data_IF_719717963769
#
_entry.id   IF_719717963769
#
_cell.length_a   1.000
_cell.length_b   1.000
_cell.length_c   1.000
_cell.angle_alpha   90.00
_cell.angle_beta   90.00
_cell.angle_gamma   90.00
#
_symmetry.space_group_name_H-M   'P 1'
#
loop_
_entity.id
_entity.type
_entity.pdbx_description
1 polymer ?
#
# COMPACT_ATOMS: atom_id res chain seq x y z
N UNK A 1 29.11 5.17 -10.39
CA UNK A 1 28.40 4.58 -10.36
C UNK A 1 27.65 4.96 -9.00
N UNK A 2 26.64 5.48 -8.77
CA UNK A 2 25.32 5.85 -7.63
C UNK A 2 25.68 4.68 -6.66
N UNK A 3 26.13 4.86 -5.55
CA UNK A 3 26.05 3.67 -4.53
C UNK A 3 24.85 2.73 -4.01
N UNK A 4 23.75 4.08 -4.05
CA UNK A 4 22.51 3.85 -3.71
C UNK A 4 21.79 3.72 -4.86
N UNK A 5 20.53 2.95 -4.41
CA UNK A 5 19.40 2.98 -5.46
C UNK A 5 18.80 4.27 -5.53
N UNK A 6 17.90 4.61 -6.68
CA UNK A 6 17.29 5.41 -6.53
C UNK A 6 15.66 5.50 -6.04
N UNK A 7 15.34 6.48 -5.35
CA UNK A 7 14.23 6.62 -4.29
C UNK A 7 12.91 6.87 -5.20
N UNK A 8 11.68 6.56 -5.17
CA UNK A 8 10.88 7.20 -5.77
C UNK A 8 9.53 7.17 -4.93
N UNK A 9 8.65 8.50 -4.34
CA UNK A 9 7.37 8.41 -3.59
C UNK A 9 6.71 8.60 -4.80
N UNK A 10 5.30 7.16 -4.99
CA UNK A 10 4.32 7.36 -5.63
C UNK A 10 3.16 7.83 -4.54
N UNK A 11 2.58 8.83 -5.11
CA UNK A 11 1.65 9.59 -4.42
C UNK A 11 0.55 9.58 -5.70
N UNK A 12 -1.34 9.92 -5.12
CA UNK A 12 -2.42 10.35 -6.25
C UNK A 12 -3.51 11.23 -5.29
N UNK A 13 -3.92 11.14 -4.27
CA UNK A 13 -4.58 12.24 -3.65
C UNK A 13 -4.45 12.38 -2.07
N UNK A 14 -3.80 11.40 -1.78
CA UNK A 14 -3.15 11.74 -0.39
C UNK A 14 -2.62 13.43 -0.04
N UNK A 15 -3.41 13.59 1.35
CA UNK A 15 -3.44 14.96 1.51
C UNK A 15 -2.11 15.58 2.49
N UNK A 16 -1.25 14.40 2.48
CA UNK A 16 -0.24 14.98 3.16
C UNK A 16 1.02 14.49 2.57
N UNK A 17 0.90 14.13 1.50
CA UNK A 17 1.92 13.54 0.53
C UNK A 17 3.25 14.41 0.10
N UNK A 18 3.16 16.16 0.77
CA UNK A 18 4.10 16.45 0.34
C UNK A 18 4.90 16.62 1.12
N UNK A 19 3.84 16.80 2.88
CA UNK A 19 4.83 16.72 3.74
C UNK A 19 6.00 15.29 4.06
N UNK A 20 4.99 14.23 3.55
CA UNK A 20 5.57 13.19 3.20
C UNK A 20 6.82 12.46 2.77
N UNK A 21 6.46 12.97 1.03
CA UNK A 21 7.85 13.59 0.44
C UNK A 21 9.07 14.34 0.81
N UNK A 22 8.90 15.17 1.50
CA UNK A 22 10.11 16.37 2.05
C UNK A 22 10.77 15.50 3.35
N UNK A 23 9.99 14.64 4.08
CA UNK A 23 10.34 13.84 5.49
C UNK A 23 10.92 12.73 4.74
N UNK A 24 10.68 12.16 3.76
CA UNK A 24 11.04 10.95 3.24
C UNK A 24 12.87 11.47 2.14
N UNK A 25 12.95 12.02 1.89
CA UNK A 25 14.19 13.37 1.67
C UNK A 25 14.64 13.45 2.69
N UNK A 26 14.57 13.48 3.74
CA UNK A 26 15.17 14.00 5.01
C UNK A 26 15.42 13.12 5.78
N UNK A 27 14.92 12.22 5.87
CA UNK A 27 15.27 10.98 6.60
C UNK A 27 16.46 10.09 5.84
N UNK A 28 16.26 9.84 4.57
CA UNK A 28 17.15 8.83 3.85
C UNK A 28 18.37 10.05 3.62
N UNK A 29 18.33 11.25 3.60
CA UNK A 29 19.43 12.16 3.58
C UNK A 29 19.64 12.35 1.66
N UNK A 30 18.73 12.34 1.09
CA UNK A 30 19.04 12.12 -0.32
C UNK A 30 17.80 12.87 -1.30
N UNK A 31 17.95 13.05 -2.54
CA UNK A 31 16.61 13.20 -3.11
C UNK A 31 15.45 12.21 -3.16
N UNK A 32 14.69 12.38 -3.35
CA UNK A 32 13.56 11.30 -3.25
C UNK A 32 12.83 11.50 -4.76
N UNK A 33 12.51 11.13 -6.10
CA UNK A 33 11.73 11.24 -6.94
C UNK A 33 10.66 10.77 -6.61
N UNK A 34 9.34 11.74 -7.21
CA UNK A 34 8.11 11.72 -7.19
C UNK A 34 7.52 11.77 -7.99
N UNK A 35 6.69 10.79 -8.35
CA UNK A 35 5.20 10.10 -9.40
C UNK A 35 4.69 10.40 -8.87
N UNK A 36 3.49 11.72 -9.16
CA UNK A 36 1.94 12.41 -9.17
C UNK A 36 0.74 11.61 -9.70
N UNK A 37 -0.08 11.56 -9.42
CA UNK A 37 -1.19 11.53 -10.22
C UNK A 37 -1.61 10.55 -10.97
N UNK A 38 -0.79 9.53 -11.35
CA UNK A 38 -0.78 8.79 -12.22
C UNK A 38 -2.09 7.88 -11.83
N UNK A 39 -3.21 8.00 -12.93
CA UNK A 39 -4.26 6.84 -13.02
C UNK A 39 -3.80 5.54 -13.27
N UNK A 40 -4.48 4.79 -12.11
CA UNK A 40 -3.74 2.85 -12.65
C UNK A 40 -2.73 2.93 -11.64
N UNK A 41 -2.90 1.56 -10.42
CA UNK A 41 -2.00 0.94 -10.30
C UNK A 41 -0.75 0.56 -10.60
N UNK A 42 -1.07 -0.65 -11.31
CA UNK A 42 0.17 -1.21 -12.43
C UNK A 42 0.76 0.49 -13.66
N UNK A 43 -0.13 1.17 -13.89
CA UNK A 43 0.52 2.03 -14.61
C UNK A 43 1.57 2.68 -13.77
N UNK A 44 1.28 3.35 -12.56
CA UNK A 44 1.76 3.75 -11.66
C UNK A 44 3.83 3.71 -11.72
N UNK A 45 3.05 1.77 -11.21
CA UNK A 45 4.47 1.36 -10.83
C UNK A 45 5.53 0.85 -12.33
N UNK A 46 4.89 0.54 -13.33
CA UNK A 46 5.34 0.78 -14.65
C UNK A 46 6.22 2.05 -14.68
N UNK A 47 5.80 3.47 -14.59
CA UNK A 47 5.87 4.43 -14.96
C UNK A 47 7.75 4.83 -13.94
N UNK A 48 7.09 4.06 -12.28
CA UNK A 48 8.44 4.23 -11.64
C UNK A 48 9.43 3.71 -12.21
N UNK A 49 9.32 2.32 -12.42
CA UNK A 49 10.35 2.10 -12.92
C UNK A 49 11.01 2.35 -13.96
N UNK A 50 10.69 3.05 -14.97
CA UNK A 50 10.94 4.07 -16.29
C UNK A 50 11.72 5.31 -15.71
N UNK A 51 11.49 5.58 -14.50
CA UNK A 51 11.96 7.48 -13.77
C UNK A 51 13.38 7.02 -12.93
N UNK A 52 13.81 5.72 -12.71
CA UNK A 52 14.42 5.31 -12.08
C UNK A 52 15.89 4.86 -12.72
N UNK A 53 17.19 4.86 -12.69
CA UNK A 53 18.47 4.94 -13.89
C UNK A 53 19.12 3.47 -13.12
N UNK A 54 18.81 3.07 -11.89
CA UNK A 54 19.05 1.54 -11.21
C UNK A 54 18.26 0.77 -11.14
N UNK A 55 18.82 -0.33 -11.53
CA UNK A 55 18.25 -1.45 -11.44
C UNK A 55 17.32 -1.91 -10.65
N UNK A 56 17.79 -1.71 -9.08
CA UNK A 56 17.24 -1.73 -8.33
C UNK A 56 16.81 -0.48 -7.33
N UNK A 57 15.38 0.15 -7.23
CA UNK A 57 15.19 0.84 -6.13
C UNK A 57 14.42 1.21 -5.16
N UNK A 58 14.21 2.20 -4.76
CA UNK A 58 13.08 2.20 -2.93
C UNK A 58 12.46 2.70 -4.07
N UNK A 59 10.74 2.41 -3.39
CA UNK A 59 9.60 2.66 -3.62
C UNK A 59 8.96 3.12 -1.94
N UNK A 60 8.26 4.11 -2.42
CA UNK A 60 7.41 4.42 -0.88
C UNK A 60 5.98 5.04 -1.57
N UNK A 61 4.97 4.63 -0.93
CA UNK A 61 3.54 5.05 -0.95
C UNK A 61 3.70 6.59 -0.46
N UNK A 62 2.16 7.16 -0.71
CA UNK A 62 1.99 8.70 -0.76
C UNK A 62 1.26 9.19 0.56
N UNK A 63 0.99 7.73 1.13
CA UNK A 63 1.00 7.76 2.71
C UNK A 63 2.46 7.12 3.82
N UNK A 64 3.15 7.17 3.11
CA UNK A 64 4.33 6.49 3.77
C UNK A 64 5.61 7.70 5.06
N UNK A 65 5.17 7.12 5.66
CA UNK A 65 5.77 8.35 7.00
C UNK A 65 6.54 7.15 7.53
N UNK A 66 7.99 7.77 6.88
CA UNK A 66 9.44 7.15 7.69
C UNK A 66 9.67 7.23 9.28
N UNK A 67 10.16 6.38 9.99
CA UNK A 67 10.63 6.69 11.48
C UNK A 67 12.06 7.56 10.65
N UNK A 68 12.70 8.46 11.74
CA UNK A 68 13.41 9.34 11.61
C UNK A 68 15.12 8.49 11.91
N UNK A 69 15.21 8.03 12.36
CA UNK A 69 16.36 6.56 12.23
C UNK A 69 16.46 5.61 11.39
N UNK A 70 15.08 5.77 10.55
CA UNK A 70 14.85 4.46 9.54
C UNK A 70 16.33 4.69 8.57
N UNK A 71 17.28 3.92 7.96
CA UNK A 71 18.20 3.47 7.40
C UNK A 71 17.84 2.27 6.70
N UNK A 72 17.02 1.97 5.55
CA UNK A 72 17.37 0.88 4.13
C UNK A 72 18.43 1.13 3.80
N UNK A 73 19.55 -0.02 4.45
CA UNK A 73 20.24 -0.39 3.69
C UNK A 73 20.78 -1.27 2.96
N UNK A 74 20.04 -1.33 2.03
CA UNK A 74 19.41 -2.64 1.04
C UNK A 74 21.16 -3.22 0.50
N UNK A 75 20.70 -4.43 0.93
CA UNK A 75 22.15 -5.78 -0.06
C UNK A 75 21.17 -5.67 -1.67
N UNK A 76 22.40 -6.14 -2.23
CA UNK A 76 21.89 -6.42 -3.59
C UNK A 76 20.35 -7.50 -3.70
N UNK A 77 19.55 -7.38 -4.13
CA UNK A 77 18.84 -8.37 -4.30
C UNK A 77 19.28 -9.96 -5.13
N UNK A 78 19.06 -11.28 -4.55
CA UNK A 78 18.66 -12.51 -5.22
C UNK A 78 18.00 -12.39 -6.34
N UNK A 79 18.67 -13.28 -6.77
CA UNK A 79 18.67 -13.21 -8.43
C UNK A 79 16.93 -14.17 -8.76
N UNK A 80 16.56 -14.68 -7.77
CA UNK A 80 15.06 -15.30 -8.01
C UNK A 80 14.04 -14.22 -6.87
N UNK A 81 14.41 -13.35 -6.48
CA UNK A 81 14.02 -12.09 -5.60
C UNK A 81 13.44 -10.83 -6.61
N UNK A 82 12.35 -10.53 -6.10
CA UNK A 82 12.08 -9.31 -7.36
C UNK A 82 11.31 -8.44 -6.15
N UNK A 83 11.52 -8.71 -4.84
CA UNK A 83 11.36 -7.77 -4.08
C UNK A 83 11.56 -7.65 -2.64
N UNK A 84 11.66 -6.56 -2.12
CA UNK A 84 12.08 -6.59 -0.57
C UNK A 84 10.99 -5.78 0.08
N UNK A 85 10.88 -6.33 1.02
CA UNK A 85 9.50 -5.12 2.02
C UNK A 85 10.15 -4.53 3.26
N UNK A 86 10.56 -3.65 3.58
CA UNK A 86 10.29 -3.04 5.02
C UNK A 86 9.00 -2.84 5.45
N UNK A 87 8.42 -3.37 6.92
CA UNK A 87 7.04 -3.33 7.15
C UNK A 87 6.98 -1.70 7.66
N UNK A 88 5.32 -1.40 7.79
CA UNK A 88 5.05 -0.27 8.20
C UNK A 88 4.02 -0.68 9.34
N UNK A 89 4.32 0.18 10.37
CA UNK A 89 3.02 0.25 11.77
C UNK A 89 1.63 0.92 10.99
N UNK A 90 0.35 0.07 10.99
CA UNK A 90 -0.62 0.31 10.68
C UNK A 90 -1.41 1.56 12.10
N UNK A 91 -1.85 2.89 11.72
CA UNK A 91 -1.62 4.19 12.87
C UNK A 91 -3.10 3.70 13.48
N UNK A 92 -3.80 2.58 13.10
CA UNK A 92 -5.07 2.34 13.64
C UNK A 92 -5.04 1.03 14.80
N UNK A 93 -4.76 0.04 13.81
CA UNK A 93 -4.68 -1.44 14.39
C UNK A 93 -3.56 -1.52 15.61
N UNK A 94 -2.65 -0.90 14.94
CA UNK A 94 -1.26 -0.58 15.82
C UNK A 94 0.26 -2.09 15.35
N UNK A 95 -0.62 -3.18 14.35
CA UNK A 95 -0.01 -3.80 13.74
C UNK A 95 0.73 -3.47 12.73
N UNK A 96 2.36 -4.19 12.80
CA UNK A 96 3.20 -4.01 11.44
C UNK A 96 2.73 -4.90 10.31
N UNK A 97 2.84 -4.25 9.44
CA UNK A 97 2.93 -5.05 8.15
C UNK A 97 3.33 -4.98 6.40
N UNK A 98 3.59 -5.65 5.90
CA UNK A 98 4.22 -4.99 4.72
C UNK A 98 3.57 -4.11 3.79
N UNK A 99 2.00 -4.26 3.79
CA UNK A 99 1.31 -3.16 2.77
C UNK A 99 1.47 -1.74 3.46
N UNK A 100 1.48 -0.41 2.62
CA UNK A 100 1.86 0.63 3.09
C UNK A 100 3.93 0.89 3.59
N UNK A 101 4.48 0.26 3.39
CA UNK A 101 5.66 0.15 3.71
C UNK A 101 6.98 0.32 2.72
N UNK A 102 7.86 0.64 2.84
CA UNK A 102 8.82 1.19 1.96
C UNK A 102 9.72 -0.29 1.18
N UNK A 103 9.91 -0.68 -0.32
CA UNK A 103 10.04 -1.76 -0.78
C UNK A 103 10.97 -1.21 -1.47
N UNK A 104 12.59 -2.34 -1.54
CA UNK A 104 13.53 -2.35 -2.87
C UNK A 104 12.70 -3.41 -3.76
N UNK A 105 12.57 -2.77 -4.74
CA UNK A 105 11.82 -3.58 -6.09
C UNK A 105 13.16 -3.56 -7.21
N UNK A 106 13.21 -4.90 -8.16
CA UNK A 106 13.87 -5.09 -9.25
C UNK A 106 13.30 -4.63 -10.08
N UNK A 107 13.36 -3.09 -11.45
CA UNK A 107 12.87 -2.57 -11.91
C UNK A 107 12.27 -3.54 -13.00
N UNK A 108 12.76 -4.26 -13.53
CA UNK A 108 12.67 -5.31 -14.55
C UNK A 108 11.46 -5.71 -14.41
N UNK A 109 11.08 -6.46 -12.85
CA UNK A 109 9.91 -7.08 -12.56
C UNK A 109 8.55 -6.85 -12.84
N UNK A 110 8.47 -5.24 -13.00
CA UNK A 110 7.47 -4.36 -12.89
C UNK A 110 7.30 -4.02 -14.06
N UNK A 111 7.85 -4.37 -15.37
CA UNK A 111 7.78 -4.64 -16.73
C UNK A 111 6.68 -5.93 -16.99
N UNK A 112 7.05 -6.91 -15.91
CA UNK A 112 6.75 -8.26 -16.83
C UNK A 112 5.21 -8.62 -15.64
N UNK A 113 4.87 -7.63 -14.83
CA UNK A 113 3.55 -7.60 -13.84
C UNK A 113 2.37 -8.56 -14.48
N UNK A 114 2.09 -9.69 -13.89
CA UNK A 114 0.85 -10.83 -14.03
C UNK A 114 0.16 -9.59 -13.73
N UNK A 115 -1.61 -10.75 -13.85
CA UNK A 115 -2.93 -10.15 -13.81
C UNK A 115 -3.35 -10.17 -12.08
N UNK A 116 -3.07 -10.86 -11.09
CA UNK A 116 -2.93 -10.67 -9.80
C UNK A 116 -3.86 -9.45 -8.92
N UNK A 117 -4.89 -9.07 -8.40
CA UNK A 117 -5.71 -7.86 -8.26
C UNK A 117 -4.60 -6.91 -7.44
N UNK A 118 -4.41 -7.51 -5.96
CA UNK A 118 -2.82 -6.68 -5.66
C UNK A 118 -1.26 -6.89 -6.71
N UNK A 119 -1.26 -5.09 -7.21
CA UNK A 119 0.13 -5.60 -8.13
C UNK A 119 0.97 -5.94 -7.43
N UNK A 120 1.25 -6.15 -6.10
CA UNK A 120 2.90 -6.75 -5.80
C UNK A 120 2.22 -8.24 -5.92
N UNK A 121 1.87 -8.91 -5.79
CA UNK A 121 1.11 -10.47 -6.03
C UNK A 121 1.65 -10.82 -7.15
N UNK A 122 1.25 -9.67 -8.18
CA UNK A 122 1.38 -9.76 -9.46
C UNK A 122 3.07 -9.87 -10.07
N UNK A 123 4.00 -9.33 -9.09
CA UNK A 123 5.32 -9.52 -9.61
C UNK A 123 6.04 -11.08 -9.81
N UNK A 124 6.80 -11.41 -10.43
CA UNK A 124 7.30 -12.90 -11.51
C UNK A 124 8.47 -13.36 -10.43
N UNK A 125 8.56 -13.21 -9.44
CA UNK A 125 9.63 -13.52 -8.53
C UNK A 125 9.26 -13.45 -6.72
N UNK A 126 10.07 -13.88 -6.06
CA UNK A 126 9.74 -13.81 -4.22
C UNK A 126 9.77 -12.66 -4.29
N UNK A 127 8.82 -12.39 -3.11
CA UNK A 127 8.77 -10.87 -1.87
C UNK A 127 8.85 -11.76 -0.60
N UNK A 128 10.09 -11.12 -0.38
CA UNK A 128 10.66 -10.70 1.05
C UNK A 128 10.55 -9.79 2.06
N UNK A 129 10.49 -10.00 3.34
CA UNK A 129 10.01 -9.33 3.99
C UNK A 129 11.21 -9.14 5.52
N UNK A 130 11.24 -7.99 5.39
CA UNK A 130 12.20 -7.30 6.48
C UNK A 130 11.36 -7.63 8.16
N UNK A 131 11.93 -7.65 9.05
CA UNK A 131 11.62 -8.00 10.53
C UNK A 131 11.67 -6.15 10.94
N UNK A 132 12.09 -5.81 10.77
CA UNK A 132 12.46 -3.98 10.67
C UNK A 132 11.25 -3.47 10.12
N UNK A 133 10.87 -2.47 11.15
CA UNK A 133 9.87 -1.77 10.67
C UNK A 133 10.21 -0.51 10.51
N UNK A 134 9.81 0.13 8.89
CA UNK A 134 10.50 1.14 8.63
C UNK A 134 9.48 2.94 8.80
N UNK A 135 8.32 2.49 9.07
CA UNK A 135 7.73 3.71 9.24
C UNK A 135 6.12 3.45 9.95
N UNK A 136 5.37 4.36 9.87
CA UNK A 136 4.09 4.07 9.92
C UNK A 136 3.33 4.28 8.18
N UNK A 137 2.11 3.75 7.67
CA UNK A 137 1.10 4.08 6.55
C UNK A 137 0.09 4.97 7.06
N UNK A 138 -0.01 6.01 6.80
CA UNK A 138 -0.62 7.25 7.45
C UNK A 138 -1.45 7.20 6.44
N UNK A 139 -2.66 6.40 6.48
CA UNK A 139 -4.03 6.70 5.40
C UNK A 139 -5.31 6.93 5.86
N UNK A 140 -4.79 7.34 7.48
CA UNK A 140 -5.63 8.11 8.27
C UNK A 140 -5.58 10.03 8.17
N UNK A 141 -5.92 10.49 6.95
CA UNK A 141 -5.39 11.54 6.73
C UNK A 141 -6.96 12.71 6.11
N UNK A 142 -7.94 11.54 6.04
CA UNK A 142 -9.01 11.81 6.06
C UNK A 142 -10.25 10.74 5.69
N UNK A 143 -11.69 11.10 6.09
CA UNK A 143 -12.78 10.43 6.28
C UNK A 143 -12.64 9.19 5.15
N UNK A 144 -12.25 10.16 3.51
CA UNK A 144 -12.43 8.97 2.49
C UNK A 144 -10.98 7.90 2.06
N UNK A 145 -9.33 8.94 2.41
CA UNK A 145 -8.42 8.10 2.75
C UNK A 145 -8.67 6.47 4.14
N UNK A 146 -9.14 7.19 5.21
CA UNK A 146 -9.55 5.65 6.24
C UNK A 146 -10.77 4.71 5.97
N UNK A 147 -11.60 5.52 4.98
CA UNK A 147 -12.45 3.94 4.65
C UNK A 147 -11.71 3.66 3.52
N UNK A 148 -11.13 4.39 2.35
CA UNK A 148 -10.71 3.48 1.46
C UNK A 148 -9.57 2.43 1.62
N UNK A 149 -8.67 2.60 2.76
CA UNK A 149 -7.44 1.94 3.77
C UNK A 149 -8.28 0.29 3.96
N UNK A 150 -9.57 0.90 5.09
CA UNK A 150 -10.42 -0.37 5.20
C UNK A 150 -10.88 -1.33 4.61
N UNK A 151 -11.42 -0.75 3.33
CA UNK A 151 -12.26 -1.54 2.38
C UNK A 151 -11.52 -2.36 2.30
N UNK A 152 -10.36 -1.28 1.12
CA UNK A 152 -9.51 -2.35 0.19
C UNK A 152 -8.78 -3.49 0.86
N UNK A 153 -8.15 -3.34 2.34
CA UNK A 153 -7.41 -4.27 2.98
C UNK A 153 -8.07 -5.48 3.06
N UNK A 154 -9.63 -5.03 3.87
CA UNK A 154 -10.58 -6.38 4.41
C UNK A 154 -11.36 -6.95 3.21
N UNK A 155 -11.58 -6.09 2.06
CA UNK A 155 -11.85 -6.70 1.18
C UNK A 155 -11.09 -8.34 0.46
N UNK A 156 -9.58 -7.63 0.07
CA UNK A 156 -8.94 -8.53 -0.09
C UNK A 156 -8.39 -9.78 1.05
N UNK A 157 -8.15 -9.71 2.26
CA UNK A 157 -7.97 -10.32 3.04
C UNK A 157 -9.19 -11.36 3.14
N UNK A 158 -10.60 -10.73 3.09
CA UNK A 158 -11.89 -11.74 2.73
C UNK A 158 -11.86 -12.29 1.57
N UNK A 159 -11.07 -12.22 0.54
CA UNK A 159 -11.25 -12.90 -1.06
C UNK A 159 -10.21 -14.23 -0.66
N UNK A 160 -9.21 -13.99 0.60
CA UNK A 160 -8.04 -14.84 0.25
C UNK A 160 -6.86 -14.00 0.22
N UNK A 161 -6.18 -14.09 1.23
CA UNK A 161 -4.30 -13.27 0.95
C UNK A 161 -3.59 -13.93 0.06
N UNK A 162 -3.31 -12.96 -1.24
CA UNK A 162 -2.75 -13.72 -2.01
C UNK A 162 -0.87 -13.70 -1.36
N UNK A 163 -0.64 -13.06 -0.81
CA UNK A 163 0.78 -13.28 0.02
C UNK A 163 0.90 -14.97 1.36
N UNK A 164 -0.56 -15.62 1.01
CA UNK A 164 -0.10 -16.77 1.59
C UNK A 164 -0.41 -16.91 3.10
N UNK A 165 -0.77 -15.78 3.58
CA UNK A 165 -1.13 -15.94 5.12
C UNK A 165 -2.43 -16.54 5.57
N UNK A 166 -1.92 -17.63 6.94
CA UNK A 166 -2.88 -18.47 7.34
C UNK A 166 -4.21 -18.24 7.56
N UNK A 167 -5.13 -18.74 8.26
CA UNK A 167 -6.65 -18.76 8.12
C UNK A 167 -6.51 -17.80 9.43
N UNK A 168 -5.70 -18.64 10.32
CA UNK A 168 -5.98 -17.76 11.91
C UNK A 168 -5.55 -16.32 11.63
N UNK A 169 -4.34 -16.03 11.12
CA UNK A 169 -3.44 -15.00 10.85
C UNK A 169 -4.72 -13.78 10.45
N UNK A 170 -5.09 -14.43 9.18
CA UNK A 170 -6.28 -13.29 8.19
C UNK A 170 -7.20 -12.93 8.85
N UNK A 171 -8.20 -13.69 10.01
CA UNK A 171 -8.93 -13.81 10.59
C UNK A 171 -8.70 -12.66 11.72
N UNK A 172 -7.85 -12.70 12.70
CA UNK A 172 -6.95 -11.82 13.15
C UNK A 172 -6.76 -10.10 12.74
N UNK A 173 -6.39 -10.39 11.38
CA UNK A 173 -5.93 -8.82 10.98
C UNK A 173 -7.57 -8.39 10.88
N UNK A 174 -8.81 -9.05 10.07
CA UNK A 174 -9.99 -8.90 10.13
C UNK A 174 -10.77 -8.02 11.09
N UNK A 175 -10.57 -8.89 12.37
CA UNK A 175 -10.86 -8.35 13.55
C UNK A 175 -10.08 -7.14 13.92
N UNK A 176 -8.49 -6.85 13.99
CA UNK A 176 -7.78 -5.90 14.07
C UNK A 176 -8.71 -4.65 13.00
N UNK A 177 -8.81 -4.36 11.95
CA UNK A 177 -9.32 -3.57 11.02
C UNK A 177 -10.97 -3.24 11.87
N UNK A 178 -11.72 -4.40 11.62
CA UNK A 178 -13.14 -4.11 12.18
C UNK A 178 -12.97 -3.20 13.58
N UNK A 179 -12.55 -3.88 14.45
CA UNK A 179 -12.46 -3.14 15.84
C UNK A 179 -10.55 -2.17 16.19
N UNK A 180 -10.58 -1.42 15.50
CA UNK A 180 -9.38 -0.75 15.90
C UNK A 180 -8.73 0.11 17.12
N UNK A 181 -8.29 0.16 17.25
CA UNK A 181 -7.92 0.52 18.75
C UNK A 181 -7.27 1.92 19.32
N UNK A 182 -7.94 2.60 18.74
CA UNK A 182 -7.25 4.18 18.14
C UNK A 182 -7.32 4.84 16.79
N UNK A 183 -6.80 6.40 17.02
CA UNK A 183 -6.42 7.15 15.70
C UNK A 183 -7.89 8.08 15.08
N UNK A 184 -7.26 8.37 13.90
CA UNK A 184 -8.01 9.29 13.39
C UNK A 184 -9.15 8.36 12.69
N UNK A 185 -10.48 8.88 12.43
CA UNK A 185 -11.53 8.86 11.79
C UNK A 185 -11.60 7.22 11.53
N UNK A 186 -11.37 6.67 12.86
CA UNK A 186 -11.92 5.33 13.04
C UNK A 186 -13.06 4.80 13.08
N UNK A 187 -14.17 5.45 12.64
CA UNK A 187 -15.86 4.95 12.36
C UNK A 187 -15.79 4.80 10.87
N UNK A 188 -14.74 5.91 9.92
CA UNK A 188 -14.65 5.57 8.20
C UNK A 188 -13.79 4.62 8.44
N UNK A 189 -12.86 3.87 9.29
CA UNK A 189 -12.08 2.74 9.03
C UNK A 189 -13.14 1.54 8.92
N UNK A 190 -13.58 1.74 10.16
CA UNK A 190 -14.61 0.49 10.82
C UNK A 190 -16.03 0.62 9.69
N UNK A 191 -16.07 1.81 8.96
CA UNK A 191 -17.39 1.32 8.13
C UNK A 191 -16.59 0.95 6.48
N UNK A 192 -15.59 1.46 6.50
CA UNK A 192 -14.58 0.69 5.27
C UNK A 192 -14.65 -0.75 5.51
N UNK A 193 -13.87 -1.13 6.52
CA UNK A 193 -13.82 -2.20 6.69
C UNK A 193 -14.83 -3.52 6.59
N UNK A 194 -16.13 -3.23 7.49
CA UNK A 194 -17.38 -3.63 7.10
C UNK A 194 -17.78 -3.52 5.74
N UNK A 195 -17.88 -2.50 4.77
CA UNK A 195 -18.05 -2.32 3.46
C UNK A 195 -16.80 -3.44 2.72
N UNK A 196 -15.69 -3.28 3.02
CA UNK A 196 -15.04 -4.26 1.81
C UNK A 196 -14.99 -5.89 2.60
N UNK A 197 -15.58 -6.28 3.45
CA UNK A 197 -15.96 -7.59 3.72
C UNK A 197 -17.53 -7.86 3.33
N UNK A 198 -18.22 -6.73 3.29
CA UNK A 198 -19.58 -7.04 2.38
C UNK A 198 -19.32 -6.73 0.92
N UNK A 199 -18.58 -6.20 0.24
CA UNK A 199 -18.03 -6.69 -0.84
C UNK A 199 -17.79 -7.73 -1.57
N UNK A 200 -16.50 -8.27 -0.72
CA UNK A 200 -15.65 -9.57 -0.77
C UNK A 200 -16.66 -10.87 -1.10
N UNK A 201 -17.78 -10.89 0.19
CA UNK A 201 -18.86 -11.68 0.32
C UNK A 201 -19.70 -11.96 -0.82
N UNK A 202 -19.96 -10.46 -1.54
CA UNK A 202 -21.26 -10.72 -2.40
C UNK A 202 -20.48 -10.73 -4.12
N UNK A 203 -19.15 -10.92 -3.96
CA UNK A 203 -17.93 -10.98 -5.15
C UNK A 203 -17.64 -12.36 -5.43
N UNK A 204 -17.93 -13.09 -6.49
CA UNK A 204 -17.30 -14.10 -6.97
C UNK A 204 -15.77 -14.03 -7.17
N UNK A 205 -14.77 -14.80 -6.59
CA UNK A 205 -13.34 -15.06 -6.49
C UNK A 205 -12.71 -14.43 -7.88
N UNK A 206 -13.10 -14.95 -8.89
CA UNK A 206 -12.74 -14.66 -10.11
C UNK A 206 -12.94 -13.25 -10.87
N UNK A 207 -14.25 -12.23 -10.16
CA UNK A 207 -15.02 -11.38 -10.59
C UNK A 207 -14.45 -10.17 -11.38
N UNK A 208 -14.97 -9.32 -12.58
CA UNK A 208 -13.83 -8.44 -13.29
C UNK A 208 -14.19 -7.42 -11.82
N UNK A 209 -15.55 -7.27 -11.16
CA UNK A 209 -15.31 -6.30 -10.40
C UNK A 209 -13.95 -6.17 -9.22
N UNK A 210 -13.06 -6.83 -9.24
CA UNK A 210 -12.14 -7.17 -8.31
C UNK A 210 -11.43 -5.72 -8.75
N UNK A 211 -11.04 -5.59 -9.91
CA UNK A 211 -10.29 -4.29 -10.11
C UNK A 211 -11.05 -3.09 -10.00
N UNK A 212 -12.05 -2.90 -9.58
CA UNK A 212 -12.44 -2.05 -8.78
C UNK A 212 -11.95 -1.60 -7.35
N UNK A 213 -11.48 -2.47 -6.94
CA UNK A 213 -10.23 -1.57 -5.61
C UNK A 213 -9.21 -0.75 -6.11
N UNK A 214 -8.95 -1.14 -7.41
CA UNK A 214 -7.84 -0.23 -8.01
C UNK A 214 -8.18 0.86 -8.72
N UNK A 215 -9.36 1.64 -9.07
CA UNK A 215 -9.65 2.17 -9.44
C UNK A 215 -10.35 3.59 -8.37
N UNK A 216 -9.42 4.53 -8.67
CA UNK A 216 -10.04 5.90 -7.50
C UNK A 216 -11.09 6.55 -7.90
N UNK A 217 -12.02 6.46 -8.98
CA UNK A 217 -13.15 6.90 -9.48
C UNK A 217 -13.92 6.20 -8.78
N UNK A 218 -14.24 4.81 -8.90
CA UNK A 218 -14.85 3.89 -8.35
C UNK A 218 -15.00 3.51 -6.95
N UNK A 219 -14.09 3.82 -6.16
CA UNK A 219 -13.57 4.00 -4.79
C UNK A 219 -14.40 5.54 -4.35
N UNK A 220 -14.52 6.47 -5.01
CA UNK A 220 -14.93 7.81 -4.58
C UNK A 220 -16.35 7.81 -4.42
N UNK A 221 -16.46 7.62 -5.81
CA UNK A 221 -17.96 7.69 -5.86
C UNK A 221 -18.91 6.36 -4.90
N UNK A 222 -17.96 5.33 -4.31
CA UNK A 222 -19.11 4.40 -3.24
C UNK A 222 -18.92 5.14 -2.03
N UNK A 223 -17.64 5.83 -1.38
CA UNK A 223 -17.51 6.61 -0.53
C UNK A 223 -18.76 7.49 -0.82
N UNK A 224 -18.54 8.66 -1.41
CA UNK A 224 -19.85 9.50 -1.25
C UNK A 224 -21.06 9.07 -1.49
N UNK A 225 -21.45 7.96 -1.72
CA UNK A 225 -23.02 6.94 -1.44
C UNK A 225 -22.53 6.80 -0.25
N UNK A 226 -21.86 6.44 0.77
CA UNK A 226 -21.61 5.63 2.29
C UNK A 226 -22.15 7.22 2.99
N UNK A 227 -20.98 8.59 2.42
CA UNK A 227 -20.99 9.19 2.88
C UNK A 227 -22.53 10.14 3.48
N UNK A 228 -23.12 9.79 2.18
CA UNK A 228 -24.54 10.81 1.83
C UNK A 228 -25.80 10.22 2.89
N UNK A 229 -25.77 8.61 3.28
CA UNK A 229 -26.23 7.98 3.81
C UNK A 229 -26.10 8.38 5.83
N UNK A 230 -24.75 8.20 6.18
CA UNK A 230 -24.61 8.77 7.46
C UNK A 230 -24.96 10.20 7.92
N UNK A 231 -25.49 10.75 6.85
CA UNK A 231 -25.87 12.34 7.11
C UNK A 231 -27.46 12.52 7.18
N UNK A 232 -27.91 10.99 6.60
CA UNK A 232 -29.67 11.52 6.24
C UNK A 232 -29.90 10.62 7.26
#
# INVERSE_FOLDING_TARGET
MNPHPDTVMLSFDEPLANDLHTRLEHVLGRPVKRLHGVVGMRRAYRLAADLVDTDTFLLADGDFHIHAGFDPAPEPLAEDVAMQVWKATNPVTGRAYGYGGIKLIRREALQHLGEAVDVLAALPGRVEFHEQVAGTTRFDQSPYHAWKAGFREVAMLTRGCEYGAGTDTTREQIRAWTNPNGGRFISWVQQGASDGAAFARATPEHAPAWEHLNDPRWLRARFDTVQARERS
#
